data_IF_164886835235
#
_entry.id   IF_164886835235
#
_cell.length_a   1.000
_cell.length_b   1.000
_cell.length_c   1.000
_cell.angle_alpha   90.00
_cell.angle_beta   90.00
_cell.angle_gamma   90.00
#
_symmetry.space_group_name_H-M   'P 1'
#
loop_
_entity.id
_entity.type
_entity.pdbx_description
1 polymer ?
#
# COMPACT_ATOMS: atom_id res chain seq x y z
N UNK A 1 11.98 -6.59 -18.56
CA UNK A 1 11.24 -5.36 -19.24
C UNK A 1 11.57 -3.62 -19.13
N UNK A 2 11.07 -3.01 -20.11
CA UNK A 2 11.69 -1.48 -19.75
C UNK A 2 10.11 -0.66 -18.95
N UNK A 3 10.89 0.04 -17.54
CA UNK A 3 9.87 1.33 -17.96
C UNK A 3 9.96 2.66 -18.27
N UNK A 4 8.92 3.28 -18.47
CA UNK A 4 9.04 4.73 -18.74
C UNK A 4 8.64 5.52 -17.72
N UNK A 5 9.07 6.78 -17.57
CA UNK A 5 8.86 8.37 -17.17
C UNK A 5 7.37 8.50 -17.64
N UNK A 6 6.05 8.69 -16.69
CA UNK A 6 4.85 8.90 -17.25
C UNK A 6 5.23 10.56 -17.83
N UNK A 7 5.86 11.59 -16.87
CA UNK A 7 5.84 12.80 -17.39
C UNK A 7 7.14 13.05 -18.02
N UNK A 8 7.98 12.13 -18.48
CA UNK A 8 9.29 12.19 -19.51
C UNK A 8 9.40 10.75 -20.29
N UNK A 9 8.78 10.97 -20.85
CA UNK A 9 8.27 9.04 -21.67
C UNK A 9 10.06 8.86 -22.43
N UNK A 10 10.94 9.85 -22.42
CA UNK A 10 12.53 9.52 -23.09
C UNK A 10 13.16 9.00 -21.96
N UNK A 11 12.61 8.97 -20.72
CA UNK A 11 13.32 8.50 -19.44
C UNK A 11 12.51 7.19 -19.62
N UNK A 12 13.43 5.97 -19.68
CA UNK A 12 13.54 4.66 -19.51
C UNK A 12 14.48 4.12 -19.03
N UNK A 13 13.98 3.33 -17.91
CA UNK A 13 14.93 2.66 -17.00
C UNK A 13 14.42 1.14 -16.85
N UNK A 14 15.52 0.20 -16.41
CA UNK A 14 15.20 -1.17 -15.88
C UNK A 14 14.15 -1.22 -14.41
N UNK A 15 13.81 -2.49 -14.19
CA UNK A 15 13.39 -2.68 -13.08
C UNK A 15 13.94 -2.33 -11.84
N UNK A 16 15.46 -2.77 -11.95
CA UNK A 16 16.06 -2.45 -11.30
C UNK A 16 16.73 -0.95 -11.05
N UNK A 17 16.79 -0.30 -11.89
CA UNK A 17 17.08 1.41 -11.88
C UNK A 17 15.45 1.88 -11.02
N UNK A 18 14.36 1.34 -11.38
CA UNK A 18 13.40 1.76 -11.35
C UNK A 18 13.14 1.92 -9.82
N UNK A 19 13.30 0.79 -9.02
CA UNK A 19 13.15 0.14 -7.87
C UNK A 19 14.38 1.29 -7.05
N UNK A 20 15.34 1.30 -7.35
CA UNK A 20 16.31 1.82 -6.92
C UNK A 20 16.12 3.43 -6.85
N UNK A 21 15.65 4.19 -7.90
CA UNK A 21 15.18 5.61 -7.90
C UNK A 21 14.19 6.17 -7.21
N UNK A 22 13.13 5.21 -7.55
CA UNK A 22 11.79 5.47 -6.83
C UNK A 22 11.36 5.98 -7.52
N UNK A 23 11.22 7.37 -7.97
CA UNK A 23 10.90 8.43 -9.22
C UNK A 23 11.98 8.61 -10.15
N UNK A 24 11.60 9.08 -11.28
CA UNK A 24 12.79 9.51 -12.02
C UNK A 24 12.14 11.15 -12.36
N UNK A 25 12.98 11.40 -13.50
CA UNK A 25 12.88 13.06 -13.26
C UNK A 25 11.80 13.94 -13.14
N UNK A 26 11.74 15.02 -12.71
CA UNK A 26 10.52 15.50 -12.47
C UNK A 26 9.53 15.27 -11.61
N UNK A 27 9.90 14.11 -10.41
CA UNK A 27 9.11 13.40 -10.11
C UNK A 27 8.36 12.72 -10.52
N UNK A 28 8.40 12.23 -11.53
CA UNK A 28 7.96 11.15 -12.59
C UNK A 28 7.18 9.97 -12.37
N UNK A 29 6.29 9.38 -12.06
CA UNK A 29 6.06 7.95 -11.79
C UNK A 29 6.66 7.04 -12.99
N UNK A 30 7.53 5.67 -12.71
CA UNK A 30 7.79 4.76 -13.35
C UNK A 30 6.25 4.19 -14.13
N UNK A 31 6.14 3.87 -15.42
CA UNK A 31 4.95 3.06 -15.45
C UNK A 31 5.80 1.41 -16.29
N UNK A 32 5.38 0.54 -16.44
CA UNK A 32 5.66 -0.76 -17.66
C UNK A 32 5.36 -0.13 -19.05
N UNK A 33 6.17 -0.57 -19.77
CA UNK A 33 6.27 0.40 -21.22
C UNK A 33 5.25 -0.91 -22.12
N UNK A 34 5.29 -2.23 -21.08
CA UNK A 34 5.11 -3.47 -22.04
C UNK A 34 3.61 -3.99 -20.70
N UNK A 35 2.72 -4.38 -20.60
CA UNK A 35 1.87 -5.20 -20.02
C UNK A 35 1.40 -6.49 -20.55
N UNK A 36 1.86 -7.48 -19.87
CA UNK A 36 2.10 -8.81 -20.63
C UNK A 36 0.42 -9.44 -20.11
N UNK A 37 -0.45 -10.20 -21.46
CA UNK A 37 -1.35 -10.93 -21.33
C UNK A 37 -1.30 -12.09 -20.91
N UNK A 38 -1.62 -12.61 -19.54
CA UNK A 38 -1.59 -14.04 -19.43
C UNK A 38 -3.21 -15.12 -20.17
N UNK A 39 -2.88 -15.69 -21.16
CA UNK A 39 -3.72 -15.85 -22.43
C UNK A 39 -4.63 -17.30 -21.03
N UNK A 40 -3.90 -17.98 -20.67
CA UNK A 40 -4.79 -19.38 -19.99
C UNK A 40 -4.49 -18.82 -18.39
N UNK A 41 -5.71 -17.89 -17.45
CA UNK A 41 -5.81 -17.25 -16.20
C UNK A 41 -6.23 -18.27 -15.46
N UNK A 42 -7.27 -19.23 -16.27
CA UNK A 42 -7.63 -20.32 -15.28
C UNK A 42 -6.19 -21.14 -14.60
N UNK A 43 -5.59 -21.78 -15.67
CA UNK A 43 -4.72 -22.39 -14.93
C UNK A 43 -3.84 -21.70 -14.08
N UNK A 44 -3.49 -20.20 -14.43
CA UNK A 44 -2.39 -19.49 -13.40
C UNK A 44 -3.66 -19.28 -12.05
N UNK A 45 -4.85 -19.67 -12.26
CA UNK A 45 -5.13 -18.94 -10.63
C UNK A 45 -5.23 -20.24 -10.38
N UNK A 46 -5.56 -21.53 -10.95
CA UNK A 46 -5.04 -23.22 -9.97
C UNK A 46 -3.67 -23.41 -9.68
N UNK A 47 -2.81 -22.32 -9.73
CA UNK A 47 -1.95 -22.59 -8.88
C UNK A 47 -1.34 -21.81 -7.06
N UNK A 48 -0.93 -22.25 -6.44
CA UNK A 48 -0.34 -21.68 -5.00
C UNK A 48 -0.07 -20.15 -5.41
N UNK A 49 -0.49 -19.69 -4.27
CA UNK A 49 0.04 -18.12 -3.78
C UNK A 49 1.52 -17.64 -4.31
N UNK A 50 2.30 -18.18 -3.94
CA UNK A 50 3.50 -18.36 -4.18
C UNK A 50 4.17 -18.25 -5.54
N UNK A 51 3.58 -19.61 -6.10
CA UNK A 51 3.64 -19.93 -7.59
C UNK A 51 3.49 -19.25 -8.60
N UNK A 52 2.17 -18.24 -8.47
CA UNK A 52 1.01 -17.90 -9.38
C UNK A 52 1.65 -16.48 -8.85
N UNK A 53 2.22 -15.90 -7.73
CA UNK A 53 2.89 -14.69 -7.87
C UNK A 53 3.93 -14.28 -8.59
N UNK A 54 5.20 -15.59 -8.34
CA UNK A 54 6.18 -15.52 -8.82
C UNK A 54 6.06 -15.48 -10.40
N UNK A 55 5.05 -16.22 -11.05
CA UNK A 55 5.01 -16.35 -12.10
C UNK A 55 4.35 -14.67 -13.02
N UNK A 56 3.61 -14.22 -12.29
CA UNK A 56 3.25 -12.62 -12.62
C UNK A 56 4.30 -11.71 -12.71
N UNK A 57 5.34 -11.50 -11.25
CA UNK A 57 5.75 -10.48 -11.07
C UNK A 57 7.26 -11.10 -12.34
N UNK A 58 7.53 -12.05 -12.14
CA UNK A 58 8.61 -12.59 -13.39
C UNK A 58 7.95 -11.81 -14.61
N UNK A 59 7.35 -12.31 -15.61
CA UNK A 59 6.13 -11.53 -16.11
C UNK A 59 6.33 -9.65 -16.65
N UNK A 60 6.43 -9.72 -15.49
CA UNK A 60 6.18 -7.51 -15.36
C UNK A 60 8.12 -7.25 -15.29
N UNK A 61 8.70 -8.41 -14.26
CA UNK A 61 10.09 -7.86 -14.57
C UNK A 61 11.07 -8.38 -15.56
N UNK A 62 10.68 -9.49 -16.02
CA UNK A 62 11.50 -10.20 -17.77
C UNK A 62 12.67 -10.44 -17.25
N UNK A 63 13.36 -10.72 -18.24
CA UNK A 63 15.01 -11.03 -17.88
C UNK A 63 16.33 -10.47 -17.17
N UNK A 64 15.84 -9.26 -16.32
CA UNK A 64 16.29 -8.62 -15.17
C UNK A 64 16.88 -9.80 -14.21
N UNK A 65 16.30 -10.48 -13.60
CA UNK A 65 16.00 -11.19 -13.05
C UNK A 65 15.37 -12.91 -13.28
N UNK A 66 16.76 -13.53 -13.15
CA UNK A 66 16.06 -14.97 -13.12
C UNK A 66 14.63 -15.26 -12.35
N UNK A 67 13.56 -16.14 -12.70
CA UNK A 67 12.56 -16.41 -12.02
C UNK A 67 12.40 -17.44 -10.94
N UNK A 68 13.69 -17.82 -10.69
CA UNK A 68 14.22 -18.72 -8.93
C UNK A 68 14.51 -17.86 -8.69
N UNK A 69 15.23 -16.17 -8.62
CA UNK A 69 15.41 -14.91 -7.94
C UNK A 69 13.83 -14.86 -7.53
N UNK A 70 13.28 -14.45 -8.24
CA UNK A 70 11.78 -14.17 -8.22
C UNK A 70 10.87 -14.81 -7.04
N UNK A 71 11.21 -16.29 -7.14
CA UNK A 71 10.35 -16.84 -6.34
C UNK A 71 11.29 -16.82 -5.19
N UNK A 72 12.47 -17.07 -5.45
CA UNK A 72 12.98 -16.54 -4.01
C UNK A 72 12.54 -15.34 -2.55
N UNK A 73 12.02 -14.51 -3.90
CA UNK A 73 12.04 -13.32 -3.62
C UNK A 73 10.40 -13.16 -2.81
N UNK A 74 9.46 -13.77 -3.23
CA UNK A 74 8.39 -13.94 -3.34
C UNK A 74 8.29 -15.14 -2.47
N UNK A 75 8.64 -15.86 -1.84
CA UNK A 75 8.19 -16.60 -0.43
C UNK A 75 8.86 -16.16 0.54
N UNK A 76 9.90 -15.30 0.50
CA UNK A 76 10.22 -14.23 1.66
C UNK A 76 9.28 -13.29 1.92
N UNK A 77 8.81 -12.45 1.23
CA UNK A 77 7.61 -11.45 0.80
C UNK A 77 6.07 -12.21 1.81
N UNK A 78 6.07 -12.83 0.35
CA UNK A 78 4.29 -13.27 0.93
C UNK A 78 4.22 -14.44 2.23
N UNK A 79 4.52 -14.67 3.12
CA UNK A 79 4.37 -15.34 4.41
C UNK A 79 3.14 -15.81 5.15
N UNK A 80 2.46 -14.95 4.52
CA UNK A 80 1.22 -14.81 5.15
C UNK A 80 -0.28 -14.74 3.79
N UNK A 81 -1.63 -15.18 4.35
CA UNK A 81 -2.46 -15.51 3.93
C UNK A 81 -3.10 -13.90 3.12
N UNK A 82 -4.05 -13.76 1.88
CA UNK A 82 -5.20 -13.05 1.81
C UNK A 82 -6.51 -13.43 1.31
N UNK A 83 -6.89 -13.85 2.33
CA UNK A 83 -8.25 -14.94 2.53
C UNK A 83 -9.95 -14.09 1.72
N UNK A 84 -10.20 -14.33 1.27
CA UNK A 84 -11.81 -14.08 0.79
C UNK A 84 -12.45 -14.76 2.33
N UNK A 85 -13.55 -13.81 3.44
CA UNK A 85 -14.43 -14.21 3.86
C UNK A 85 -15.85 -13.67 3.04
N UNK A 86 -17.19 -14.56 3.00
CA UNK A 86 -18.07 -14.35 3.03
C UNK A 86 -19.08 -13.62 3.68
N UNK A 87 -19.58 -12.33 3.68
CA UNK A 87 -20.28 -11.41 4.97
C UNK A 87 -21.65 -11.94 4.38
N UNK A 88 -22.01 -11.60 3.58
CA UNK A 88 -23.07 -12.22 2.70
C UNK A 88 -23.47 -12.88 0.93
N UNK A 89 -24.77 -13.24 1.15
CA UNK A 89 -24.94 -13.73 0.07
C UNK A 89 -24.35 -12.65 -0.91
N UNK A 90 -23.41 -13.45 -1.79
CA UNK A 90 -22.75 -12.28 -3.16
C UNK A 90 -21.68 -11.37 -2.87
N UNK A 91 -21.29 -11.34 -1.68
CA UNK A 91 -20.44 -10.26 -1.19
C UNK A 91 -19.33 -10.76 -0.39
N UNK A 92 -18.07 -10.59 -0.28
CA UNK A 92 -17.28 -11.20 -0.18
C UNK A 92 -16.01 -9.74 0.72
N UNK A 93 -15.08 -10.15 1.49
CA UNK A 93 -14.00 -9.36 2.12
C UNK A 93 -13.19 -9.92 1.69
N UNK A 94 -12.13 -9.23 0.95
CA UNK A 94 -10.67 -9.60 0.74
C UNK A 94 -9.76 -8.76 1.98
N UNK A 95 -9.37 -10.06 2.98
CA UNK A 95 -8.41 -9.68 3.99
C UNK A 95 -6.81 -10.03 3.75
N UNK A 96 -6.06 -8.19 3.64
CA UNK A 96 -5.19 -8.06 3.99
C UNK A 96 -4.09 -7.91 4.35
N UNK A 97 -4.72 -7.59 5.60
CA UNK A 97 -4.34 -7.60 7.42
C UNK A 97 -3.07 -8.85 7.82
N UNK A 98 -3.28 -10.07 7.31
CA UNK A 98 -2.37 -11.44 7.97
C UNK A 98 -1.32 -11.22 7.86
N UNK A 99 -0.24 -10.15 7.69
CA UNK A 99 1.13 -9.83 7.95
C UNK A 99 1.38 -9.28 9.02
N UNK A 100 2.50 -9.46 9.32
CA UNK A 100 3.65 -8.66 10.49
C UNK A 100 2.89 -7.59 11.03
N UNK A 101 2.65 -7.03 10.38
CA UNK A 101 1.87 -5.08 11.15
C UNK A 101 0.44 -5.14 10.87
N UNK A 102 -0.34 -5.79 10.41
CA UNK A 102 -1.76 -6.23 10.19
C UNK A 102 -2.11 -4.84 8.97
N UNK A 103 -1.70 -4.93 7.86
CA UNK A 103 -2.05 -4.12 7.03
C UNK A 103 -1.73 -4.87 5.83
N UNK A 104 -1.94 -3.83 4.66
CA UNK A 104 -1.64 -4.37 3.67
C UNK A 104 -0.87 -4.23 3.02
N UNK A 105 0.31 -2.97 3.33
CA UNK A 105 1.57 -2.28 3.09
C UNK A 105 2.99 -3.68 3.41
N UNK A 106 2.26 -4.64 4.33
CA UNK A 106 2.76 -5.56 4.32
C UNK A 106 3.33 -6.18 3.42
N UNK A 107 2.75 -6.65 1.90
CA UNK A 107 2.82 -7.18 0.86
C UNK A 107 3.78 -6.33 0.06
N UNK A 108 3.56 -4.85 -0.65
CA UNK A 108 4.13 -4.14 -1.02
C UNK A 108 5.93 -3.94 -0.26
N UNK A 109 5.97 -3.41 1.18
CA UNK A 109 7.22 -3.13 1.98
C UNK A 109 7.75 -4.53 1.97
N UNK A 110 7.25 -5.99 1.90
CA UNK A 110 8.34 -7.13 2.35
C UNK A 110 8.88 -7.45 0.94
N UNK A 111 7.65 -7.02 -0.19
CA UNK A 111 8.60 -7.52 -1.81
C UNK A 111 9.22 -6.05 -2.38
N UNK A 112 8.97 -5.18 -1.90
CA UNK A 112 10.27 -4.12 -2.12
C UNK A 112 11.93 -4.35 -1.79
N UNK A 113 11.73 -4.98 -0.13
CA UNK A 113 12.99 -4.82 0.29
C UNK A 113 13.27 -6.05 -0.42
N UNK A 114 12.84 -6.99 -0.48
CA UNK A 114 13.51 -8.15 -1.65
C UNK A 114 14.30 -7.94 -2.39
N UNK A 115 13.44 -6.55 -3.60
CA UNK A 115 13.56 -6.48 -4.64
C UNK A 115 15.11 -5.35 -4.36
N UNK A 116 14.98 -4.67 -3.25
CA UNK A 116 16.11 -3.35 -3.13
C UNK A 116 17.37 -4.48 -2.89
N UNK A 117 17.24 -5.69 -2.17
CA UNK A 117 18.88 -6.78 -1.75
C UNK A 117 18.71 -7.10 -3.50
N UNK A 118 17.87 -7.56 -3.99
CA UNK A 118 18.77 -8.28 -5.68
C UNK A 118 19.08 -7.27 -6.28
N UNK A 119 18.91 -6.14 -6.06
CA UNK A 119 19.18 -5.22 -7.25
C UNK A 119 20.59 -3.93 -6.82
N UNK A 120 20.45 -4.56 -5.34
CA UNK A 120 21.63 -3.71 -4.91
C UNK A 120 22.99 -3.74 -5.70
N UNK A 121 24.11 -2.51 -5.68
CA UNK A 121 25.01 -2.86 -6.78
C UNK A 121 26.44 -2.95 -5.36
N UNK A 122 25.96 -3.88 -4.19
CA UNK A 122 26.60 -4.40 -3.25
C UNK A 122 27.18 -2.73 -2.16
N UNK A 123 26.66 -1.83 -2.77
CA UNK A 123 26.77 -0.92 -1.50
C UNK A 123 25.44 -0.53 -0.33
N UNK A 124 25.62 0.07 0.63
CA UNK A 124 24.79 0.03 1.47
C UNK A 124 23.87 1.26 1.36
N UNK A 125 23.25 0.81 1.91
CA UNK A 125 21.42 2.02 1.32
C UNK A 125 21.23 1.90 2.75
N UNK A 126 20.44 3.53 2.94
CA UNK A 126 19.95 4.14 4.24
C UNK A 126 18.53 4.28 3.49
N UNK A 127 17.27 4.13 4.16
CA UNK A 127 16.06 3.89 3.48
C UNK A 127 15.75 5.49 4.85
N UNK A 128 14.99 6.42 4.42
CA UNK A 128 14.83 7.28 5.45
C UNK A 128 12.93 7.40 4.60
N UNK A 129 12.01 7.31 5.45
CA UNK A 129 10.74 8.11 5.67
C UNK A 129 10.02 8.48 6.79
N UNK A 130 9.03 9.41 6.80
CA UNK A 130 8.23 9.94 7.37
C UNK A 130 6.59 8.71 7.63
N UNK A 131 6.61 8.94 8.37
CA UNK A 131 5.36 8.20 9.18
C UNK A 131 4.23 9.13 10.14
N UNK A 132 3.01 8.58 9.59
CA UNK A 132 1.66 8.95 10.72
C UNK A 132 1.56 7.42 11.01
N UNK A 133 1.93 6.12 11.02
CA UNK A 133 1.90 4.92 11.86
C UNK A 133 1.79 3.68 10.75
N UNK A 134 1.17 3.50 9.80
CA UNK A 134 1.21 2.15 9.17
C UNK A 134 1.98 2.10 8.60
N UNK A 135 2.37 3.16 7.45
CA UNK A 135 3.60 3.11 6.87
C UNK A 135 5.41 2.76 7.30
N UNK A 136 5.21 3.65 8.66
CA UNK A 136 6.64 3.51 9.39
C UNK A 136 6.61 1.88 10.02
N UNK A 137 5.48 1.13 10.54
CA UNK A 137 5.29 -0.09 11.07
C UNK A 137 6.02 -0.62 9.70
N UNK A 138 5.19 -1.11 8.34
CA UNK A 138 5.33 -1.41 7.31
C UNK A 138 6.72 -1.88 6.98
N UNK A 139 7.81 -0.62 6.73
CA UNK A 139 8.74 -0.36 6.22
C UNK A 139 9.97 -1.03 7.34
N UNK A 140 9.68 -0.98 8.49
CA UNK A 140 10.56 -1.47 9.64
C UNK A 140 10.37 -2.53 9.75
N UNK A 141 9.33 -3.55 9.73
CA UNK A 141 9.08 -4.86 10.03
C UNK A 141 9.72 -5.49 8.88
N UNK A 142 9.43 -4.67 6.97
CA UNK A 142 10.02 -5.58 6.31
C UNK A 142 11.48 -5.59 5.92
N UNK A 143 12.27 -4.37 6.24
CA UNK A 143 13.60 -4.19 6.55
C UNK A 143 14.46 -5.00 7.30
N UNK A 144 13.74 -5.15 8.57
CA UNK A 144 14.36 -5.99 9.67
C UNK A 144 15.12 -6.67 9.70
N UNK A 145 16.55 -6.70 10.10
CA UNK A 145 17.41 -7.43 10.27
C UNK A 145 18.09 -7.68 8.68
N UNK A 146 18.17 -6.83 7.75
CA UNK A 146 18.65 -7.28 6.58
C UNK A 146 19.77 -6.37 6.33
N UNK A 147 21.12 -6.91 6.29
CA UNK A 147 22.47 -6.91 6.06
C UNK A 147 22.54 -5.26 4.85
N UNK A 148 23.42 -4.87 5.30
CA UNK A 148 23.67 -3.50 3.96
C UNK A 148 22.37 -2.18 4.24
N UNK A 149 21.49 -2.53 4.71
CA UNK A 149 20.25 -1.86 4.51
C UNK A 149 19.79 -1.36 6.42
N UNK A 150 20.19 0.37 6.43
CA UNK A 150 20.05 0.84 7.80
C UNK A 150 17.94 1.68 7.67
N UNK A 151 17.32 1.89 8.05
CA UNK A 151 16.32 2.16 8.17
C UNK A 151 16.15 3.31 9.07
N UNK A 152 15.62 4.83 8.68
CA UNK A 152 15.40 5.89 9.77
C UNK A 152 13.73 6.04 9.58
N UNK A 153 13.18 5.80 10.31
CA UNK A 153 11.93 6.10 10.78
C UNK A 153 11.50 7.63 11.51
N UNK A 154 10.87 8.64 10.67
CA UNK A 154 10.93 9.99 11.40
C UNK A 154 9.45 10.15 11.73
N UNK A 155 9.10 10.55 12.73
CA UNK A 155 7.17 10.49 13.28
C UNK A 155 7.15 11.58 14.67
N UNK A 156 5.58 11.91 14.13
CA UNK A 156 5.78 13.17 15.40
C UNK A 156 5.75 12.46 16.62
N UNK A 157 6.23 13.28 17.73
CA UNK A 157 6.48 12.72 19.07
C UNK A 157 5.04 13.20 19.54
N UNK A 158 4.66 11.88 19.98
CA UNK A 158 3.06 12.21 21.09
C UNK A 158 1.80 12.41 19.87
N UNK A 159 2.26 12.29 18.47
CA UNK A 159 1.09 12.45 17.61
C UNK A 159 0.68 11.33 17.05
N UNK A 160 0.85 9.65 17.55
CA UNK A 160 0.33 8.51 16.45
C UNK A 160 0.15 7.65 18.35
N UNK A 161 -1.07 7.17 17.93
CA UNK A 161 -1.38 6.40 18.88
C UNK A 161 -0.47 5.03 19.64
N UNK A 162 -0.47 5.25 20.68
CA UNK A 162 0.82 4.22 21.85
C UNK A 162 0.74 2.61 21.33
N UNK A 163 0.08 2.37 20.51
CA UNK A 163 -0.42 1.05 19.54
C UNK A 163 0.70 0.90 18.29
N UNK A 164 0.55 2.11 17.49
CA UNK A 164 0.92 2.07 16.65
C UNK A 164 2.60 2.19 16.39
N UNK A 165 2.77 3.06 18.08
CA UNK A 165 4.35 3.50 17.66
C UNK A 165 4.65 2.41 18.10
N UNK A 166 4.27 1.25 18.63
CA UNK A 166 4.99 0.39 19.47
C UNK A 166 5.32 -0.34 18.20
N UNK A 167 4.59 -0.60 17.40
CA UNK A 167 4.79 -1.47 16.11
C UNK A 167 6.26 -1.39 15.42
N UNK A 168 6.61 -0.41 15.47
CA UNK A 168 7.92 0.07 14.88
C UNK A 168 8.98 0.27 15.47
N UNK A 169 8.56 1.01 16.93
CA UNK A 169 9.95 1.30 18.01
C UNK A 169 10.05 0.64 18.65
N UNK A 170 10.11 -0.31 18.40
CA UNK A 170 10.12 -1.83 19.63
C UNK A 170 11.41 -2.72 19.02
N UNK A 171 11.98 -2.69 17.62
CA UNK A 171 12.63 -3.59 16.99
C UNK A 171 14.19 -3.27 16.98
N UNK A 172 14.91 -2.01 16.92
CA UNK A 172 16.54 -1.96 17.12
C UNK A 172 17.20 -2.60 15.97
N UNK A 173 17.98 -3.33 16.22
CA UNK A 173 18.97 -3.55 15.01
C UNK A 173 19.38 -2.27 14.24
N UNK A 174 19.05 -2.86 12.80
CA UNK A 174 19.07 -1.75 11.64
C UNK A 174 17.97 -0.41 11.27
N UNK A 175 16.76 -1.06 12.39
CA UNK A 175 15.37 0.08 12.37
C UNK A 175 15.82 1.08 13.28
N UNK A 176 16.13 2.28 13.41
CA UNK A 176 16.48 3.50 14.09
C UNK A 176 15.06 4.76 13.69
N UNK A 177 14.48 4.72 15.06
CA UNK A 177 12.97 5.25 14.92
C UNK A 177 13.66 6.82 15.81
N UNK A 178 13.02 7.67 15.16
CA UNK A 178 13.42 9.22 15.51
C UNK A 178 12.00 9.69 15.83
N UNK A 179 11.49 10.33 17.00
CA UNK A 179 10.86 11.00 17.72
C UNK A 179 10.63 12.45 17.40
N UNK A 180 10.30 13.25 16.41
CA UNK A 180 10.21 14.87 16.11
C UNK A 180 9.51 15.35 17.03
N UNK A 181 10.19 16.69 17.69
CA UNK A 181 9.56 17.74 18.21
C UNK A 181 8.54 18.66 16.97
N UNK A 182 7.51 18.06 16.88
CA UNK A 182 6.60 18.70 15.74
C UNK A 182 5.61 17.96 14.87
N UNK A 183 5.23 18.54 14.18
CA UNK A 183 4.13 17.81 13.56
C UNK A 183 4.51 17.23 12.33
N UNK A 184 3.67 16.07 11.72
CA UNK A 184 3.60 15.28 10.66
C UNK A 184 4.40 16.18 9.29
N UNK A 185 4.12 17.22 9.20
CA UNK A 185 4.65 18.39 8.38
C UNK A 185 6.13 18.27 8.41
N UNK A 186 6.52 18.71 9.88
CA UNK A 186 7.81 18.81 9.83
C UNK A 186 8.96 17.57 9.50
N UNK A 187 8.69 16.41 9.69
CA UNK A 187 9.00 15.38 9.41
C UNK A 187 9.23 15.00 8.11
N UNK A 188 8.11 16.02 7.04
CA UNK A 188 8.46 15.45 5.72
C UNK A 188 9.04 16.47 5.32
N UNK A 189 9.36 17.24 6.01
CA UNK A 189 9.92 19.03 5.25
C UNK A 189 11.12 18.40 5.63
N UNK A 190 12.03 17.60 6.75
CA UNK A 190 13.04 17.02 6.92
C UNK A 190 13.68 15.81 6.41
N UNK A 191 12.77 14.72 5.66
CA UNK A 191 12.96 13.93 4.65
C UNK A 191 12.72 14.52 3.44
N UNK A 192 12.40 15.67 3.37
CA UNK A 192 12.50 16.40 1.87
C UNK A 192 13.60 17.20 1.71
N UNK A 193 14.45 17.91 2.70
CA UNK A 193 15.72 18.46 2.57
C UNK A 193 16.62 17.50 3.14
N UNK A 194 16.48 16.03 3.53
CA UNK A 194 17.81 15.13 2.73
C UNK A 194 17.52 14.63 1.49
N UNK A 195 16.65 14.42 1.13
CA UNK A 195 16.61 14.17 -0.53
C UNK A 195 16.97 14.89 -1.70
N UNK A 196 16.69 16.47 -1.31
CA UNK A 196 17.42 17.57 -1.86
C UNK A 196 18.86 17.44 -1.68
N UNK A 197 19.53 17.32 -0.39
CA UNK A 197 21.02 17.05 -0.17
C UNK A 197 21.45 15.94 -1.48
N UNK A 198 22.17 16.74 -2.16
CA UNK A 198 23.21 15.69 -3.45
C UNK A 198 24.12 14.53 -2.69
N UNK A 199 24.77 15.37 -1.71
CA UNK A 199 25.99 15.22 -0.99
C UNK A 199 25.85 14.17 0.00
N UNK A 200 24.78 13.77 0.55
CA UNK A 200 24.04 13.49 1.72
C UNK A 200 23.75 11.99 1.22
N UNK A 201 23.03 12.58 -0.07
CA UNK A 201 22.09 11.37 -0.80
C UNK A 201 23.33 10.11 -1.49
N UNK A 202 24.54 10.62 -2.51
CA UNK A 202 25.67 9.84 -2.26
C UNK A 202 26.49 9.25 -1.48
N UNK A 203 26.85 10.08 -0.21
CA UNK A 203 27.49 9.30 0.90
C UNK A 203 26.64 8.32 1.89
N UNK A 204 25.63 8.31 2.07
CA UNK A 204 24.72 7.15 2.45
C UNK A 204 24.00 6.38 2.07
N UNK A 205 23.70 6.53 0.46
CA UNK A 205 23.03 5.55 -0.15
C UNK A 205 21.43 5.96 -0.01
N UNK A 206 21.13 7.07 0.16
CA UNK A 206 19.86 7.39 0.36
C UNK A 206 18.76 7.15 -0.43
N UNK A 207 17.31 6.30 0.11
CA UNK A 207 16.93 5.69 -0.54
C UNK A 207 15.18 5.95 0.22
N UNK A 208 14.21 6.06 0.10
CA UNK A 208 12.84 6.23 0.11
C UNK A 208 12.26 4.56 -0.20
N UNK A 209 11.48 4.13 0.90
CA UNK A 209 10.64 3.51 1.14
C UNK A 209 9.09 3.79 0.67
N UNK A 210 8.31 4.75 -0.22
CA UNK A 210 7.32 5.46 -0.66
C UNK A 210 6.26 4.83 -1.35
N UNK A 211 5.34 4.62 -1.29
CA UNK A 211 4.10 3.60 -1.83
C UNK A 211 4.17 4.00 -3.36
N UNK A 212 4.78 5.21 -4.29
CA UNK A 212 4.93 5.24 -5.07
C UNK A 212 6.00 3.94 -6.14
N UNK A 213 7.26 3.66 -5.43
CA UNK A 213 8.02 2.93 -5.65
C UNK A 213 7.32 1.77 -6.30
N UNK A 214 7.84 1.19 -7.53
CA UNK A 214 6.96 0.21 -8.50
C UNK A 214 6.90 -0.78 -8.17
N UNK A 215 8.17 -1.47 -7.35
CA UNK A 215 8.02 -2.56 -6.62
C UNK A 215 6.88 -3.42 -6.05
N UNK A 216 6.80 -1.89 -4.73
CA UNK A 216 5.24 -2.11 -3.72
C UNK A 216 4.27 -1.82 -5.12
N UNK A 217 3.76 -0.82 -6.00
CA UNK A 217 2.85 -1.59 -6.81
C UNK A 217 2.68 -2.60 -7.19
N UNK A 218 3.47 -3.20 -8.33
CA UNK A 218 3.60 -4.71 -8.86
C UNK A 218 3.00 -5.76 -7.41
N UNK A 219 4.11 -5.66 -6.24
CA UNK A 219 3.26 -6.35 -5.23
C UNK A 219 1.91 -6.81 -5.30
N UNK A 220 1.11 -5.39 -5.36
CA UNK A 220 -0.30 -5.41 -4.92
C UNK A 220 -1.15 -6.28 -5.73
N UNK A 221 -0.88 -6.41 -7.28
CA UNK A 221 -1.32 -6.97 -8.04
C UNK A 221 -1.62 -8.50 -7.70
N UNK A 222 -0.18 -9.08 -6.92
CA UNK A 222 -0.68 -10.46 -6.60
C UNK A 222 -2.03 -10.96 -5.71
N UNK A 223 -2.13 -10.01 -5.15
CA UNK A 223 -3.61 -10.35 -4.25
C UNK A 223 -4.60 -9.96 -4.62
N UNK A 224 -5.24 -9.33 -5.80
CA UNK A 224 -6.13 -9.52 -6.89
C UNK A 224 -6.63 -10.93 -7.44
N UNK A 225 -5.36 -11.43 -7.60
CA UNK A 225 -5.12 -12.76 -8.19
C UNK A 225 -5.59 -13.79 -7.19
N UNK A 226 -5.12 -13.49 -5.51
CA UNK A 226 -5.21 -14.45 -5.31
C UNK A 226 -6.55 -14.52 -4.63
N UNK A 227 -7.37 -13.64 -4.64
CA UNK A 227 -8.78 -13.37 -3.99
C UNK A 227 -9.92 -14.19 -5.45
N UNK A 228 -9.29 -14.06 -6.75
CA UNK A 228 -10.10 -14.65 -7.95
C UNK A 228 -9.73 -16.29 -7.28
N UNK A 229 -8.62 -16.38 -7.31
CA UNK A 229 -8.37 -17.91 -7.05
C UNK A 229 -9.14 -18.65 -5.90
N UNK A 230 -9.34 -17.98 -4.97
CA UNK A 230 -10.43 -18.69 -4.16
C UNK A 230 -12.15 -18.64 -4.07
N UNK A 231 -12.62 -18.10 -5.72
CA UNK A 231 -13.68 -17.99 -6.33
C UNK A 231 -13.86 -19.36 -7.39
N UNK A 232 -15.07 -19.42 -7.65
CA UNK A 232 -16.05 -20.15 -8.97
C UNK A 232 -15.27 -19.15 -9.76
N UNK A 233 -15.23 -19.79 -10.96
CA UNK A 233 -15.26 -19.48 -12.49
C UNK A 233 -16.35 -18.25 -12.73
N UNK A 234 -17.80 -18.70 -12.02
CA UNK A 234 -18.96 -17.59 -12.45
C UNK A 234 -18.61 -16.72 -11.90
N UNK A 235 -18.22 -16.77 -10.59
CA UNK A 235 -18.26 -16.18 -9.11
C UNK A 235 -16.92 -14.75 -10.11
N UNK A 236 -15.94 -14.98 -10.56
CA UNK A 236 -14.67 -13.86 -10.92
C UNK A 236 -15.37 -13.74 -12.17
N UNK A 237 -16.33 -14.51 -12.98
CA UNK A 237 -16.51 -13.43 -14.43
C UNK A 237 -17.29 -12.53 -13.96
N UNK A 238 -18.00 -12.13 -12.96
CA UNK A 238 -19.28 -11.23 -12.44
C UNK A 238 -18.71 -10.29 -11.35
N UNK A 239 -17.46 -10.10 -11.26
CA UNK A 239 -16.65 -9.63 -10.18
C UNK A 239 -16.75 -8.58 -10.20
N UNK A 240 -17.22 -7.26 -9.42
CA UNK A 240 -17.17 -5.82 -9.06
C UNK A 240 -15.96 -6.11 -7.61
N UNK A 241 -15.25 -5.03 -7.72
CA UNK A 241 -14.07 -4.76 -6.91
C UNK A 241 -14.01 -3.10 -6.18
N UNK A 242 -14.47 -2.92 -4.84
CA UNK A 242 -14.39 -2.01 -4.43
C UNK A 242 -13.05 -1.69 -3.60
N UNK A 243 -12.40 -0.55 -3.99
CA UNK A 243 -10.98 -0.15 -3.25
C UNK A 243 -11.43 1.26 -2.39
N UNK A 244 -11.10 0.58 -0.95
CA UNK A 244 -10.98 1.97 -0.44
C UNK A 244 -9.33 2.88 -0.72
N UNK A 245 -9.48 4.00 -1.14
CA UNK A 245 -8.40 4.88 -1.72
C UNK A 245 -7.74 6.01 -1.22
N UNK A 246 -6.78 6.07 -1.21
CA UNK A 246 -6.36 7.29 -0.13
C UNK A 246 -4.79 7.72 -1.75
N UNK A 247 -4.46 7.08 -1.69
CA UNK A 247 -3.05 7.07 -2.61
C UNK A 247 -3.48 6.83 -4.06
N UNK A 248 -4.26 5.61 -4.20
CA UNK A 248 -4.82 4.91 -4.82
C UNK A 248 -3.56 3.92 -5.46
N UNK A 249 -2.89 3.67 -4.46
CA UNK A 249 -1.65 2.67 -5.36
C UNK A 249 -2.71 1.37 -5.09
N UNK A 250 -3.24 1.01 -4.28
CA UNK A 250 -4.34 -0.76 -4.16
C UNK A 250 -5.03 -0.43 -5.48
N UNK A 251 -5.92 0.31 -6.03
CA UNK A 251 -6.64 0.77 -7.13
C UNK A 251 -6.17 0.23 -8.31
N UNK A 252 -5.00 1.26 -8.63
CA UNK A 252 -3.87 1.28 -9.61
C UNK A 252 -3.59 -0.70 -9.73
N UNK A 253 -2.91 -1.15 -8.84
CA UNK A 253 -2.64 -2.51 -8.69
C UNK A 253 -3.87 -3.79 -9.16
N UNK A 254 -5.11 -3.34 -8.96
CA UNK A 254 -6.14 -3.57 -9.38
C UNK A 254 -6.39 -3.84 -10.85
N UNK A 255 -6.27 -2.81 -11.20
CA UNK A 255 -6.42 -2.02 -12.84
C UNK A 255 -5.34 -2.74 -13.65
N UNK A 256 -4.06 -2.96 -13.64
CA UNK A 256 -3.16 -3.68 -13.96
C UNK A 256 -3.49 -4.87 -13.27
N UNK A 257 -4.05 -5.59 -12.76
CA UNK A 257 -4.55 -7.04 -12.73
C UNK A 257 -5.71 -7.62 -14.22
N UNK A 258 -6.51 -6.62 -13.91
CA UNK A 258 -7.41 -6.98 -15.21
C UNK A 258 -6.42 -6.47 -16.56
N UNK A 259 -5.75 -5.92 -16.54
CA UNK A 259 -4.90 -5.12 -17.71
C UNK A 259 -4.30 -6.79 -18.30
N UNK A 260 -3.77 -7.45 -17.14
CA UNK A 260 -2.92 -8.71 -17.22
C UNK A 260 -3.83 -9.87 -17.42
N UNK A 261 -5.12 -9.88 -17.78
CA UNK A 261 -6.14 -10.81 -18.09
C UNK A 261 -7.33 -11.20 -16.92
N UNK A 262 -6.45 -10.69 -15.46
CA UNK A 262 -7.55 -11.28 -14.34
C UNK A 262 -9.51 -10.29 -15.09
N UNK A 263 -10.22 -11.44 -14.86
CA UNK A 263 -11.57 -11.11 -15.36
C UNK A 263 -11.84 -10.37 -13.93
N UNK A 264 -12.44 -9.36 -14.11
CA UNK A 264 -12.34 -8.41 -12.91
C UNK A 264 -13.54 -7.15 -13.91
N UNK A 265 -15.23 -7.51 -13.77
CA UNK A 265 -15.92 -7.13 -14.51
C UNK A 265 -15.79 -4.84 -14.51
N UNK A 266 -15.56 -4.67 -13.20
CA UNK A 266 -15.22 -3.42 -13.00
C UNK A 266 -15.10 -3.26 -11.94
N UNK A 267 -14.11 -1.59 -11.48
CA UNK A 267 -13.68 -1.52 -10.32
C UNK A 267 -14.21 0.18 -9.07
N UNK A 268 -14.44 -0.02 -8.35
CA UNK A 268 -15.00 1.10 -7.69
C UNK A 268 -13.96 2.16 -6.78
N UNK A 269 -14.01 2.95 -6.54
CA UNK A 269 -13.09 3.71 -6.34
C UNK A 269 -13.62 4.34 -5.18
N UNK A 270 -13.59 4.07 -3.76
CA UNK A 270 -14.65 4.60 -2.45
C UNK A 270 -13.29 5.29 -1.69
N UNK A 271 -13.47 6.32 -1.38
CA UNK A 271 -13.00 7.69 -0.57
C UNK A 271 -13.60 8.18 0.46
N UNK A 272 -12.81 8.39 1.63
CA UNK A 272 -13.87 9.42 2.60
C UNK A 272 -14.42 10.87 2.34
N UNK A 273 -14.27 11.77 3.28
CA UNK A 273 -14.62 13.04 2.78
C UNK A 273 -13.54 13.81 1.80
N UNK A 274 -12.04 13.33 1.84
CA UNK A 274 -11.37 13.57 0.94
C UNK A 274 -11.45 13.23 -0.74
N UNK A 275 -12.48 13.70 -1.32
CA UNK A 275 -13.25 12.93 -2.45
C UNK A 275 -12.97 13.60 -3.96
N UNK A 276 -11.28 13.83 -3.76
CA UNK A 276 -10.87 14.37 -5.03
C UNK A 276 -11.56 13.85 -6.18
N UNK A 277 -11.05 12.72 -5.96
CA UNK A 277 -11.33 11.56 -7.25
C UNK A 277 -12.54 11.61 -7.48
N UNK A 278 -13.95 11.11 -6.87
CA UNK A 278 -14.83 10.90 -7.02
C UNK A 278 -15.59 12.23 -8.09
N UNK A 279 -15.19 13.51 -7.12
CA UNK A 279 -15.31 14.82 -8.32
C UNK A 279 -15.21 15.26 -9.24
N UNK A 280 -13.98 14.57 -9.89
CA UNK A 280 -12.97 14.58 -10.91
C UNK A 280 -13.63 13.77 -11.84
N UNK A 281 -14.01 12.48 -11.58
CA UNK A 281 -14.81 11.11 -12.44
C UNK A 281 -15.98 12.01 -12.52
N UNK A 282 -16.78 12.83 -11.89
CA UNK A 282 -18.29 13.27 -11.95
C UNK A 282 -18.15 14.75 -12.74
N UNK A 283 -17.33 15.60 -12.55
CA UNK A 283 -17.35 16.75 -12.87
C UNK A 283 -15.99 16.85 -14.29
N UNK A 284 -14.99 16.23 -14.41
CA UNK A 284 -14.02 16.37 -15.42
C UNK A 284 -13.05 17.04 -15.15
N UNK A 285 -13.49 17.89 -13.95
CA UNK A 285 -12.26 18.95 -13.20
C UNK A 285 -11.50 18.37 -12.33
N UNK A 286 -10.04 18.31 -11.86
CA UNK A 286 -9.49 18.19 -10.97
C UNK A 286 -9.16 19.36 -9.96
N UNK A 287 -9.51 19.17 -9.06
CA UNK A 287 -9.90 20.72 -7.63
C UNK A 287 -9.34 19.93 -6.43
N UNK A 288 -8.67 19.52 -5.83
CA UNK A 288 -8.18 19.46 -4.45
C UNK A 288 -8.47 20.01 -3.89
N UNK A 289 -9.30 19.83 -2.62
CA UNK A 289 -8.90 20.85 -1.45
C UNK A 289 -8.09 20.71 -0.32
N UNK A 290 -8.10 21.39 0.77
CA UNK A 290 -7.47 20.94 1.82
C UNK A 290 -7.77 19.80 2.72
N UNK A 291 -6.99 19.38 2.89
CA UNK A 291 -7.42 17.61 3.61
C UNK A 291 -8.04 17.80 4.51
N UNK A 292 -8.81 16.92 4.76
CA UNK A 292 -10.08 16.67 6.04
C UNK A 292 -9.46 15.50 6.69
N UNK A 293 -9.07 15.40 8.12
CA UNK A 293 -8.53 14.61 9.10
C UNK A 293 -10.16 13.40 9.51
N UNK A 294 -10.32 12.43 9.46
CA UNK A 294 -10.89 11.52 9.36
C UNK A 294 -10.97 10.20 10.27
N UNK A 295 -11.54 9.57 10.53
CA UNK A 295 -11.72 8.16 11.09
C UNK A 295 -11.21 7.09 10.50
N UNK A 296 -11.29 7.47 8.63
CA UNK A 296 -10.07 6.67 8.24
C UNK A 296 -8.76 7.36 7.83
N UNK A 297 -8.59 7.75 8.56
CA UNK A 297 -6.71 9.06 8.36
C UNK A 297 -5.78 8.12 7.27
N UNK A 298 -5.64 7.08 6.94
CA UNK A 298 -4.81 6.10 6.31
C UNK A 298 -5.14 7.05 4.69
N UNK A 299 -6.57 6.99 4.60
CA UNK A 299 -7.24 7.76 3.53
C UNK A 299 -7.28 9.41 2.97
N UNK A 300 -6.38 9.94 3.94
CA UNK A 300 -6.54 11.43 4.48
C UNK A 300 -5.64 11.77 3.09
N UNK A 301 -6.23 11.77 2.00
CA UNK A 301 -4.90 12.13 0.71
C UNK A 301 -6.27 13.31 -0.13
N UNK A 302 -5.97 14.65 -0.33
CA UNK A 302 -6.43 15.04 -1.23
C UNK A 302 -5.74 15.30 -2.42
N UNK A 303 -4.78 14.95 -2.68
CA UNK A 303 -3.72 14.65 -3.81
C UNK A 303 -3.16 13.55 -4.29
N UNK A 304 -4.21 12.73 -4.83
CA UNK A 304 -3.47 10.83 -4.88
C UNK A 304 -2.40 10.69 -5.75
N UNK A 305 -1.27 10.25 -5.45
CA UNK A 305 0.37 10.02 -6.11
C UNK A 305 0.34 9.32 -7.35
N UNK A 306 -0.75 8.18 -6.83
CA UNK A 306 -0.69 7.19 -8.14
C UNK A 306 -2.09 7.29 -9.36
N UNK A 307 -2.72 8.55 -8.98
CA UNK A 307 -3.77 8.74 -9.77
C UNK A 307 -3.33 8.70 -11.20
N UNK A 308 -2.18 9.65 -11.88
CA UNK A 308 -1.67 9.44 -12.98
C UNK A 308 -1.42 8.11 -13.78
N UNK A 309 -1.02 7.40 -12.50
CA UNK A 309 -0.93 5.53 -13.15
C UNK A 309 -2.05 5.39 -13.53
N UNK A 310 -3.11 5.45 -13.15
CA UNK A 310 -4.31 4.91 -13.37
C UNK A 310 -4.82 5.90 -14.69
N UNK A 311 -4.86 7.05 -14.90
CA UNK A 311 -5.01 7.62 -16.08
C UNK A 311 -3.99 7.15 -17.36
N UNK A 312 -2.74 6.85 -17.00
CA UNK A 312 -1.99 6.49 -17.84
C UNK A 312 -1.80 5.24 -18.66
N UNK A 313 -2.47 4.28 -17.53
CA UNK A 313 -3.51 2.85 -17.80
C UNK A 313 -4.60 3.00 -19.25
N UNK A 314 -5.63 4.02 -18.19
CA UNK A 314 -6.77 4.07 -19.52
C UNK A 314 -6.40 4.45 -20.41
N UNK A 315 -5.25 5.83 -20.73
CA UNK A 315 -4.70 5.49 -22.01
C UNK A 315 -4.47 4.99 -22.62
N UNK A 316 -3.15 4.07 -22.06
CA UNK A 316 -2.74 2.76 -23.12
C UNK A 316 -3.38 1.81 -23.53
N UNK A 317 -4.50 1.65 -22.31
CA UNK A 317 -5.76 0.31 -22.46
C UNK A 317 -7.19 1.06 -22.97
N UNK A 318 -7.05 2.34 -23.52
CA UNK A 318 -8.29 2.70 -24.54
C UNK A 318 -9.10 2.40 -23.29
N UNK A 319 -9.15 2.55 -21.86
CA UNK A 319 -10.64 2.35 -21.12
C UNK A 319 -10.84 3.67 -20.77
N UNK A 320 -12.16 4.28 -20.72
CA UNK A 320 -12.78 5.02 -20.59
C UNK A 320 -12.82 5.24 -18.77
N UNK A 321 -13.00 5.87 -18.26
CA UNK A 321 -12.56 6.94 -16.81
C UNK A 321 -14.06 6.80 -16.40
N UNK A 322 -15.11 6.37 -17.27
CA UNK A 322 -16.74 6.49 -16.59
C UNK A 322 -16.60 5.66 -16.67
N UNK A 323 -15.79 3.98 -17.10
CA UNK A 323 -15.94 2.80 -16.30
C UNK A 323 -15.53 2.44 -14.96
N UNK A 324 -15.28 3.43 -14.08
CA UNK A 324 -14.74 3.51 -12.98
C UNK A 324 -16.10 3.68 -11.53
N UNK A 325 -16.27 2.74 -10.99
CA UNK A 325 -17.34 3.44 -9.90
C UNK A 325 -16.92 4.60 -9.30
N UNK A 326 -17.24 4.75 -8.18
CA UNK A 326 -16.91 5.79 -7.26
C UNK A 326 -17.84 6.29 -6.01
N UNK A 327 -17.63 6.90 -5.34
CA UNK A 327 -18.28 7.03 -3.87
C UNK A 327 -17.59 7.46 -2.76
N UNK A 328 -17.92 8.56 -2.14
CA UNK A 328 -17.33 9.45 -1.11
C UNK A 328 -18.43 9.29 0.02
N UNK A 329 -17.46 8.70 0.99
CA UNK A 329 -18.51 8.02 2.72
C UNK A 329 -18.08 9.20 3.61
N UNK A 330 -18.75 9.58 4.57
CA UNK A 330 -18.39 10.63 5.54
C UNK A 330 -18.37 9.43 6.98
N UNK A 331 -17.92 10.39 8.16
CA UNK A 331 -17.38 9.81 9.09
C UNK A 331 -18.49 8.59 9.70
N UNK A 332 -19.38 9.59 10.12
CA UNK A 332 -21.16 9.15 10.18
C UNK A 332 -21.70 8.03 9.46
N UNK A 333 -21.09 7.46 8.18
CA UNK A 333 -21.61 6.83 7.49
C UNK A 333 -20.56 5.54 7.33
N UNK A 334 -19.63 5.86 7.48
CA UNK A 334 -18.85 4.68 7.51
C UNK A 334 -18.62 4.17 8.89
N UNK A 335 -18.92 4.72 10.26
CA UNK A 335 -19.15 4.07 11.53
C UNK A 335 -20.84 3.25 11.25
N UNK A 336 -21.78 3.69 10.24
CA UNK A 336 -23.03 2.73 10.42
C UNK A 336 -22.63 1.91 9.86
N UNK A 337 -21.84 1.52 8.73
CA UNK A 337 -21.44 0.42 7.70
C UNK A 337 -20.66 -0.42 8.85
N UNK A 338 -19.71 -0.36 9.75
CA UNK A 338 -19.26 -0.52 10.34
C UNK A 338 -19.60 -1.20 11.49
N UNK A 339 -21.31 -0.77 11.88
CA UNK A 339 -22.27 -1.64 12.70
C UNK A 339 -23.24 -2.26 11.82
N UNK A 340 -23.22 -2.00 10.48
CA UNK A 340 -23.99 -2.94 9.71
C UNK A 340 -23.15 -4.42 9.60
N UNK A 341 -21.97 -4.46 9.37
CA UNK A 341 -20.83 -5.32 8.84
C UNK A 341 -20.68 -6.28 10.34
N UNK A 342 -20.77 -5.73 11.60
CA UNK A 342 -20.71 -6.11 12.69
C UNK A 342 -22.21 -6.72 12.67
N UNK A 343 -23.30 -6.46 12.22
CA UNK A 343 -24.71 -7.36 12.79
C UNK A 343 -24.86 -8.39 11.66
N UNK A 344 -23.55 -8.45 10.90
CA UNK A 344 -23.80 -9.57 9.65
C UNK A 344 -22.83 -10.28 10.24
N UNK A 345 -21.84 -10.43 11.79
CA UNK A 345 -20.95 -10.92 12.37
C UNK A 345 -19.26 -10.93 11.84
N UNK A 346 -19.29 -10.00 10.92
CA UNK A 346 -18.08 -9.59 10.51
C UNK A 346 -17.73 -8.28 10.82
N UNK A 347 -16.31 -8.33 11.77
CA UNK A 347 -16.01 -7.63 12.31
C UNK A 347 -14.51 -6.48 11.60
N UNK A 348 -15.19 -5.39 11.22
CA UNK A 348 -14.28 -4.52 9.78
C UNK A 348 -13.74 -3.20 10.79
N UNK A 349 -13.13 -2.19 10.08
CA UNK A 349 -12.79 -0.86 10.42
C UNK A 349 -13.61 -0.12 9.42
N UNK A 350 -12.88 1.23 10.01
CA UNK A 350 -13.68 2.39 8.75
C UNK A 350 -13.21 2.48 7.48
N UNK A 351 -11.89 1.99 7.18
CA UNK A 351 -11.64 2.25 5.78
C UNK A 351 -11.82 1.01 4.70
N UNK A 352 -12.38 -0.47 5.62
CA UNK A 352 -13.07 -1.71 4.94
C UNK A 352 -14.52 -0.83 4.73
N UNK A 353 -15.24 -0.53 5.88
CA UNK A 353 -16.47 -0.37 5.65
C UNK A 353 -16.72 0.93 4.58
N UNK A 354 -15.98 1.34 4.70
CA UNK A 354 -16.02 2.96 3.16
C UNK A 354 -16.18 1.69 1.71
N UNK A 355 -15.43 1.03 1.59
CA UNK A 355 -15.47 0.39 0.75
C UNK A 355 -16.08 -0.61 0.57
N UNK A 356 -17.22 -1.05 1.57
CA UNK A 356 -18.33 -2.26 1.52
C UNK A 356 -19.46 -0.94 1.29
N UNK A 357 -19.75 0.00 1.80
CA UNK A 357 -20.68 0.96 1.76
C UNK A 357 -20.57 1.03 0.34
N UNK A 358 -19.81 1.70 -0.48
CA UNK A 358 -20.07 2.58 -1.50
C UNK A 358 -20.13 0.97 -2.83
N UNK A 359 -19.68 -0.33 -2.30
CA UNK A 359 -20.30 -1.56 -2.92
C UNK A 359 -21.76 -1.76 -3.20
N UNK A 360 -22.53 -2.05 -1.70
CA UNK A 360 -23.73 -2.16 -1.46
C UNK A 360 -24.45 -0.81 -2.36
N UNK A 361 -24.15 -0.23 -1.96
CA UNK A 361 -24.67 1.00 -3.45
C UNK A 361 -24.98 1.11 -4.85
N UNK A 362 -23.62 0.51 -4.99
CA UNK A 362 -23.61 0.35 -6.51
C UNK A 362 -23.97 -1.42 -7.53
N UNK A 363 -23.57 -2.18 -6.51
CA UNK A 363 -23.78 -3.22 -6.58
C UNK A 363 -24.97 -3.90 -7.13
N UNK A 364 -25.29 -4.56 -9.11
CA UNK A 364 -26.76 -5.13 -9.64
C UNK A 364 -26.72 -6.67 -9.42
N UNK A 365 -27.78 -6.54 -9.99
CA UNK A 365 -28.41 -8.15 -10.17
C UNK A 365 -27.23 -9.19 -10.87
N UNK A 366 -27.03 -10.31 -10.48
CA UNK A 366 -26.13 -11.27 -10.74
C UNK A 366 -24.96 -11.02 -10.63
N UNK A 367 -24.26 -9.79 -10.11
CA UNK A 367 -22.95 -9.24 -9.56
C UNK A 367 -22.48 -9.91 -8.61
N UNK A 368 -21.19 -9.95 -8.56
CA UNK A 368 -20.74 -10.84 -7.68
C UNK A 368 -19.42 -9.55 -6.23
N UNK A 369 -19.88 -8.70 -5.45
CA UNK A 369 -19.07 -7.78 -4.84
C UNK A 369 -17.38 -8.55 -3.64
N UNK A 370 -16.39 -7.74 -4.18
CA UNK A 370 -15.37 -7.93 -3.36
C UNK A 370 -14.91 -6.63 -2.42
N UNK A 371 -14.78 -6.23 -1.52
CA UNK A 371 -14.04 -5.16 -1.08
C UNK A 371 -13.07 -5.78 0.22
N UNK A 372 -12.10 -4.63 -0.15
CA UNK A 372 -10.28 -4.97 0.71
C UNK A 372 -10.43 -4.38 2.07
N UNK A 373 -10.26 -5.23 2.75
CA UNK A 373 -10.19 -4.95 4.36
C UNK A 373 -8.34 -4.85 4.32
N UNK A 374 -8.20 -3.29 4.67
CA UNK A 374 -6.90 -2.98 4.69
C UNK A 374 -6.11 -2.69 5.57
N UNK A 375 -6.99 -2.83 6.68
CA UNK A 375 -6.18 -3.16 8.00
C UNK A 375 -6.81 -4.15 9.01
N UNK A 376 -6.26 -4.44 10.10
CA UNK A 376 -6.89 -5.23 10.88
C UNK A 376 -7.86 -4.15 11.98
N UNK A 377 -8.74 -4.78 12.21
CA UNK A 377 -9.47 -3.40 13.25
C UNK A 377 -9.01 -3.20 14.21
N UNK A 378 -8.05 -4.09 15.01
CA UNK A 378 -7.39 -3.56 16.18
C UNK A 378 -6.30 -2.65 16.14
N UNK A 379 -6.12 -2.10 14.52
CA UNK A 379 -4.98 -1.32 14.28
C UNK A 379 -6.27 0.43 14.78
N UNK A 380 -6.95 0.26 15.02
CA UNK A 380 -8.01 1.24 15.20
C UNK A 380 -8.95 1.01 16.36
N UNK A 381 -8.23 0.36 17.23
CA UNK A 381 -9.30 -0.25 17.91
C UNK A 381 -10.40 1.15 19.03
N UNK A 382 -9.71 1.97 19.52
CA UNK A 382 -9.92 3.04 20.01
C UNK A 382 -11.50 3.71 19.24
N UNK A 383 -11.74 4.02 17.49
CA UNK A 383 -12.53 4.45 16.87
C UNK A 383 -13.43 2.92 16.60
N UNK A 384 -13.16 1.80 16.86
CA UNK A 384 -13.67 0.18 16.40
C UNK A 384 -14.67 0.28 17.87
N UNK A 385 -13.99 0.69 19.30
CA UNK A 385 -14.80 0.32 20.12
C UNK A 385 -15.55 1.35 20.52
N UNK A 386 -15.09 2.53 19.78
CA UNK A 386 -16.45 4.11 20.36
C UNK A 386 -17.63 3.51 19.38
N UNK A 387 -17.13 3.05 18.23
CA UNK A 387 -18.56 2.74 17.24
C UNK A 387 -19.54 1.85 17.64
N UNK A 388 -18.80 0.46 18.15
CA UNK A 388 -19.56 -0.65 18.60
C UNK A 388 -19.88 -0.70 20.05
N UNK A 389 -19.43 0.12 20.88
CA UNK A 389 -19.49 0.22 22.07
C UNK A 389 -19.07 -1.06 22.74
N UNK A 390 -17.97 -1.64 22.39
CA UNK A 390 -17.21 -3.09 22.57
C UNK A 390 -15.96 -2.48 22.80
N UNK A 391 -15.29 -3.96 23.59
CA UNK A 391 -13.30 -3.97 23.92
C UNK A 391 -13.26 -5.15 22.94
N UNK A 392 -12.53 -4.79 21.68
CA UNK A 392 -12.50 -5.58 20.71
C UNK A 392 -10.57 -6.48 21.49
N UNK A 393 -10.71 -7.72 21.24
CA UNK A 393 -9.48 -7.79 21.42
C UNK A 393 -8.31 -7.41 20.73
N UNK A 394 -7.06 -7.31 21.23
CA UNK A 394 -5.83 -7.35 20.67
C UNK A 394 -5.24 -8.75 20.10
N UNK A 395 -4.83 -8.60 18.45
CA UNK A 395 -3.96 -9.96 18.03
C UNK A 395 -2.38 -9.68 18.72
N UNK A 396 -2.31 -11.35 18.62
CA UNK A 396 -0.96 -11.65 19.50
C UNK A 396 0.34 -10.59 18.96
N UNK A 397 0.37 -10.12 17.35
CA UNK A 397 1.14 -9.17 17.29
C UNK A 397 1.51 -8.13 17.93
N UNK A 398 0.35 -7.40 17.68
CA UNK A 398 -0.26 -6.10 18.51
C UNK A 398 0.15 -6.08 20.19
N UNK A 399 -0.46 -7.22 20.68
CA UNK A 399 -0.03 -7.28 22.58
C UNK A 399 1.12 -7.40 22.54
N UNK A 400 2.17 -8.23 22.01
CA UNK A 400 3.72 -8.56 22.03
C UNK A 400 4.41 -7.24 21.93
N UNK A 401 3.87 -6.36 21.39
CA UNK A 401 4.94 -5.16 20.83
C UNK A 401 4.42 -4.33 21.81
N UNK A 402 3.37 -4.24 22.36
CA UNK A 402 2.95 -3.28 23.21
C UNK A 402 3.49 -3.52 24.99
N UNK A 403 3.78 -4.91 25.01
CA UNK A 403 4.69 -4.96 26.21
C UNK A 403 6.07 -4.60 25.98
N UNK A 404 6.52 -4.23 24.70
CA UNK A 404 7.97 -4.28 24.67
C UNK A 404 8.17 -2.53 24.93
N UNK A 405 9.52 -2.03 25.79
CA UNK A 405 10.14 -0.71 25.63
C UNK A 405 10.46 -0.41 23.98
N UNK A 406 10.53 0.80 24.17
CA UNK A 406 10.52 2.19 23.17
C UNK A 406 11.72 2.46 22.80
N UNK A 407 12.03 2.26 21.81
CA UNK A 407 13.80 2.45 21.18
C UNK A 407 14.23 3.41 20.93
N UNK A 408 12.76 4.69 20.54
CA UNK A 408 12.94 6.10 19.77
C UNK A 408 14.03 7.20 20.52
N UNK A 409 14.79 7.57 20.07
CA UNK A 409 15.54 9.14 19.96
C UNK A 409 14.63 10.04 20.01
N UNK A 410 15.02 11.04 20.98
CA UNK A 410 13.91 12.66 20.34
C UNK A 410 15.11 13.34 19.76
N UNK A 411 14.14 14.03 18.53
CA UNK A 411 15.17 14.74 17.64
C UNK A 411 13.85 16.15 18.13
N UNK A 412 15.27 17.19 17.75
CA UNK A 412 13.91 18.68 17.27
C UNK A 412 14.05 18.78 15.62
N UNK A 413 12.92 19.46 15.05
CA UNK A 413 13.04 19.34 13.65
C UNK A 413 13.69 20.75 13.11
N UNK A 414 15.50 19.70 13.13
CA UNK A 414 16.40 20.35 12.96
C UNK A 414 17.46 19.80 11.36
N UNK A 415 17.89 20.33 10.96
CA UNK A 415 18.40 19.49 9.51
C UNK A 415 19.68 19.16 9.71
N UNK A 416 20.29 19.39 10.50
CA UNK A 416 21.61 19.34 10.65
C UNK A 416 22.01 18.20 11.78
N UNK A 417 20.93 18.02 12.59
CA UNK A 417 21.04 16.61 13.84
C UNK A 417 20.63 15.91 13.12
N UNK A 418 19.81 15.92 12.23
CA UNK A 418 19.16 14.50 11.31
C UNK A 418 20.07 13.92 11.01
N UNK A 419 21.06 14.95 9.90
CA UNK A 419 22.14 14.47 9.45
C UNK A 419 22.90 13.61 10.29
N UNK A 420 23.50 14.43 11.40
CA UNK A 420 24.21 13.80 12.27
C UNK A 420 23.89 12.24 12.61
N UNK A 421 22.61 11.65 12.84
CA UNK A 421 21.77 10.71 13.01
C UNK A 421 22.37 9.83 11.79
N UNK A 422 21.33 10.40 10.47
CA UNK A 422 21.68 9.60 9.48
C UNK A 422 23.55 9.40 8.98
N UNK A 423 24.17 9.79 9.50
CA UNK A 423 25.72 9.49 9.28
C UNK A 423 25.97 8.52 10.32
N UNK A 424 25.40 8.10 11.68
CA UNK A 424 26.09 7.71 12.86
C UNK A 424 25.09 6.83 12.61
N UNK A 425 24.34 5.55 11.69
CA UNK A 425 23.60 4.69 12.01
C UNK A 425 23.89 4.09 10.27
N UNK A 426 25.24 4.64 9.86
CA UNK A 426 25.92 3.70 8.52
C UNK A 426 26.77 2.68 9.46
#
# INVERSE_FOLDING_TARGET
MKLYNIKENDEQVSFGQAVRQGLGRNQGLFFPSELPKFEDVDALLAEDFVSRSTKILSALIGDELAEEQVNAMVDAAFQFPAPINQVKEGVYALELFHGPTLAFKDFGGRFMAQSLAAVSNGGKITILTATSGDTGAAVAHAFYGMEDINVVILYPKGKISPLQEKLFCTLGKNIHTVAINGDFDACQALVKQAFDDAELREEIGLNSANSINISRLMAQICYYFEAAAQMSKQERENLVVSVPSGNFGNLTAGLLAKALGLPIKRFIAATNANDTVPRYLETGKWEPKPTVATTSNAMDVSQPNNWPRIEELCRVKEWGLETLGKGAVSDEQSAQSVKDLYALGYLCEPHGAIAYRVLEEQLQEGEMGLFLCTAHPAKFKEVVDDILQTDIELPAPLAKHAAMELLSEDLDADFDALKTVLRRVQ
#
